data_IF_942098027368
#
_entry.id   IF_942098027368
#
_cell.length_a   1.000
_cell.length_b   1.000
_cell.length_c   1.000
_cell.angle_alpha   90.00
_cell.angle_beta   90.00
_cell.angle_gamma   90.00
#
_symmetry.space_group_name_H-M   'P 1'
#
loop_
_entity.id
_entity.type
_entity.pdbx_description
1 polymer ?
#
# COMPACT_ATOMS: atom_id res chain seq x y z
N UNK A 1 -1.60 31.74 -8.05
CA UNK A 1 -0.84 31.24 -8.87
C UNK A 1 -1.41 30.76 -10.36
N UNK A 2 -1.42 31.82 -11.23
CA UNK A 2 -2.12 31.90 -12.89
C UNK A 2 -1.50 30.94 -13.84
N UNK A 3 -1.84 30.16 -14.21
CA UNK A 3 -1.84 28.76 -14.98
C UNK A 3 -2.05 29.47 -16.38
N UNK A 4 -0.68 29.76 -17.10
CA UNK A 4 -0.94 30.50 -18.20
C UNK A 4 -1.17 29.48 -19.21
N UNK A 5 -2.47 29.55 -20.18
CA UNK A 5 -2.85 28.23 -20.91
C UNK A 5 -2.17 28.50 -22.27
N UNK A 6 -1.63 29.43 -22.53
CA UNK A 6 -0.85 29.69 -23.77
C UNK A 6 0.63 29.50 -23.38
N UNK A 7 1.25 28.64 -22.50
CA UNK A 7 2.62 28.20 -22.23
C UNK A 7 3.20 27.46 -22.79
N UNK A 8 4.20 28.45 -23.90
CA UNK A 8 4.62 27.35 -25.12
C UNK A 8 5.66 26.47 -24.83
N UNK A 9 5.96 25.58 -25.23
CA UNK A 9 7.00 24.44 -25.05
C UNK A 9 8.67 25.23 -24.64
N UNK A 10 8.34 24.87 -23.20
CA UNK A 10 10.37 25.21 -23.41
C UNK A 10 10.11 27.15 -22.43
N UNK A 11 9.11 27.49 -22.23
CA UNK A 11 8.75 28.82 -21.07
C UNK A 11 8.80 28.35 -19.99
N UNK A 12 9.48 28.01 -19.08
CA UNK A 12 9.81 28.24 -17.76
C UNK A 12 10.16 29.36 -17.38
N UNK A 13 9.42 30.33 -16.54
CA UNK A 13 9.87 31.83 -16.29
C UNK A 13 11.46 31.89 -14.77
N UNK A 14 11.52 30.77 -14.55
CA UNK A 14 12.20 31.16 -13.05
C UNK A 14 12.73 29.71 -13.03
N UNK A 15 13.17 29.02 -14.05
CA UNK A 15 14.16 27.86 -14.09
C UNK A 15 15.11 27.88 -14.80
N UNK A 16 16.44 28.12 -14.65
CA UNK A 16 17.57 27.63 -15.15
C UNK A 16 17.80 26.12 -15.02
N UNK A 17 16.80 25.39 -15.62
CA UNK A 17 16.90 24.18 -15.35
C UNK A 17 18.45 23.35 -15.59
N UNK A 18 18.75 23.50 -13.92
CA UNK A 18 20.21 22.98 -14.37
C UNK A 18 19.96 21.05 -14.79
N UNK A 19 21.01 20.61 -15.60
CA UNK A 19 20.53 19.77 -16.21
C UNK A 19 20.59 18.56 -14.99
N UNK A 20 19.28 18.28 -14.64
CA UNK A 20 19.97 17.14 -13.42
C UNK A 20 19.59 15.29 -14.42
N UNK A 21 20.49 14.56 -13.41
CA UNK A 21 19.99 13.57 -13.68
C UNK A 21 19.47 12.60 -12.67
N UNK A 22 18.58 11.29 -13.37
CA UNK A 22 18.22 10.60 -12.04
C UNK A 22 19.05 10.09 -11.79
N UNK A 23 18.99 9.72 -10.20
CA UNK A 23 20.03 9.06 -9.11
C UNK A 23 20.59 9.92 -8.91
N UNK A 24 20.48 11.35 -8.53
CA UNK A 24 21.34 11.97 -7.85
C UNK A 24 20.90 13.37 -7.30
N UNK A 25 20.93 13.90 -6.40
CA UNK A 25 20.44 14.87 -5.71
C UNK A 25 20.37 15.89 -6.28
N UNK A 26 19.12 16.43 -6.68
CA UNK A 26 17.94 16.86 -5.46
C UNK A 26 17.17 15.56 -6.16
N UNK A 27 17.02 14.88 -7.01
CA UNK A 27 16.18 13.78 -7.40
C UNK A 27 14.76 14.01 -8.28
N UNK A 28 15.01 15.04 -8.55
CA UNK A 28 13.80 15.87 -9.29
C UNK A 28 13.68 14.97 -10.20
N UNK A 29 14.49 13.98 -10.80
CA UNK A 29 13.51 13.19 -12.19
C UNK A 29 13.59 11.70 -11.56
N UNK A 30 14.02 11.61 -10.55
CA UNK A 30 13.70 10.19 -10.00
C UNK A 30 14.80 9.62 -8.97
N UNK A 31 14.64 8.50 -7.99
CA UNK A 31 15.55 7.95 -6.64
C UNK A 31 16.42 7.33 -7.22
N UNK A 32 16.29 6.76 -8.90
CA UNK A 32 17.48 5.74 -9.48
C UNK A 32 17.46 6.09 -10.84
N UNK A 33 18.98 6.23 -11.38
CA UNK A 33 19.14 6.54 -12.28
C UNK A 33 19.07 5.75 -13.62
N UNK A 34 18.60 4.42 -13.62
CA UNK A 34 17.96 3.66 -14.63
C UNK A 34 15.87 4.21 -14.36
N UNK A 35 15.70 3.84 -13.17
CA UNK A 35 13.99 3.88 -12.91
C UNK A 35 13.68 2.56 -13.57
N UNK A 36 12.25 3.13 -14.28
CA UNK A 36 11.68 2.08 -14.99
C UNK A 36 11.78 1.18 -16.25
N UNK A 37 13.06 1.49 -16.87
CA UNK A 37 14.05 1.11 -17.59
C UNK A 37 14.88 -0.61 -17.08
N UNK A 38 15.03 -0.31 -15.74
CA UNK A 38 15.84 -1.76 -15.12
C UNK A 38 14.76 -2.25 -14.15
N UNK A 39 13.61 -1.79 -13.62
CA UNK A 39 12.70 -2.54 -12.59
C UNK A 39 11.45 -1.17 -12.75
N UNK A 40 10.35 -1.68 -13.02
CA UNK A 40 9.30 -1.53 -12.81
C UNK A 40 8.79 -0.35 -11.36
N UNK A 41 7.68 -0.05 -11.55
CA UNK A 41 6.87 0.30 -10.07
C UNK A 41 6.29 -1.19 -9.73
N UNK A 42 6.35 -1.53 -8.25
CA UNK A 42 5.70 -2.41 -7.78
C UNK A 42 4.54 -2.15 -8.17
N UNK A 43 3.50 -3.21 -8.49
CA UNK A 43 1.96 -3.35 -9.03
C UNK A 43 1.33 -3.83 -7.15
N UNK A 44 0.87 -2.91 -6.66
CA UNK A 44 0.62 -2.54 -5.12
C UNK A 44 -0.86 -2.48 -5.23
N UNK A 45 -2.07 -3.88 -4.81
CA UNK A 45 -2.68 -3.49 -4.86
C UNK A 45 -3.81 -3.56 -3.67
N UNK A 46 -4.14 -2.56 -2.83
CA UNK A 46 -4.60 -1.92 -1.52
C UNK A 46 -6.09 -3.08 -1.55
N UNK A 47 -6.13 -4.11 -0.40
CA UNK A 47 -7.36 -4.96 -0.61
C UNK A 47 -7.20 -5.76 0.90
N UNK A 48 -9.06 -6.31 1.18
CA UNK A 48 -9.20 -6.65 2.79
C UNK A 48 -10.45 -6.61 3.09
N UNK A 49 -11.06 -7.09 3.77
CA UNK A 49 -12.56 -7.46 3.46
C UNK A 49 -13.16 -8.32 3.73
N UNK A 50 -14.02 -8.58 4.61
CA UNK A 50 -14.61 -9.67 5.29
C UNK A 50 -14.07 -10.67 6.45
N UNK A 51 -13.52 -12.24 6.01
CA UNK A 51 -12.81 -12.07 6.85
C UNK A 51 -11.19 -12.52 6.70
N UNK A 52 -10.38 -13.08 6.96
CA UNK A 52 -8.68 -13.15 7.41
C UNK A 52 -8.97 -14.29 5.71
N UNK A 53 -9.53 -15.27 5.57
CA UNK A 53 -9.84 -15.96 4.89
C UNK A 53 -10.38 -15.77 3.64
N UNK A 54 -11.41 -14.82 3.44
CA UNK A 54 -11.72 -14.51 2.40
C UNK A 54 -10.74 -13.14 1.71
N UNK A 55 -9.73 -12.54 2.67
CA UNK A 55 -9.08 -11.53 2.84
C UNK A 55 -7.56 -12.19 1.79
N UNK A 56 -7.21 -13.38 2.10
CA UNK A 56 -6.83 -14.43 1.50
C UNK A 56 -6.51 -15.10 0.53
N UNK A 57 -7.96 -15.19 -0.12
CA UNK A 57 -8.27 -15.48 -1.62
C UNK A 57 -8.10 -14.71 -2.25
N UNK A 58 -8.69 -13.65 -1.86
CA UNK A 58 -8.44 -12.48 -2.60
C UNK A 58 -6.95 -12.02 -3.01
N UNK A 59 -6.13 -12.59 -1.96
CA UNK A 59 -4.60 -12.04 -2.09
C UNK A 59 -3.86 -13.21 -2.86
N UNK A 60 -4.28 -14.00 -2.72
CA UNK A 60 -4.10 -15.14 -4.00
C UNK A 60 -4.25 -14.57 -5.33
N UNK A 61 -5.31 -14.81 -5.60
CA UNK A 61 -5.98 -14.00 -6.94
C UNK A 61 -5.00 -12.87 -7.67
N UNK A 62 -5.13 -11.92 -6.78
CA UNK A 62 -4.02 -11.03 -7.00
C UNK A 62 -2.59 -11.28 -7.59
N UNK A 63 -2.28 -12.25 -6.66
CA UNK A 63 -0.58 -12.49 -7.24
C UNK A 63 -0.82 -13.95 -8.17
N UNK A 64 -2.00 -14.22 -8.85
CA UNK A 64 -1.92 -15.42 -9.62
C UNK A 64 -2.41 -14.00 -11.11
N UNK A 65 -2.17 -13.20 -10.58
CA UNK A 65 -2.75 -12.26 -11.90
C UNK A 65 -2.19 -11.36 -11.96
N UNK A 66 -0.47 -11.42 -11.53
CA UNK A 66 0.60 -10.45 -11.64
C UNK A 66 0.89 -9.65 -10.70
N UNK A 67 -0.05 -9.06 -9.72
CA UNK A 67 0.68 -8.20 -8.53
C UNK A 67 1.34 -8.44 -8.06
N UNK A 68 2.71 -7.85 -8.00
CA UNK A 68 4.03 -8.11 -7.13
C UNK A 68 4.17 -8.01 -5.83
N UNK A 69 3.72 -6.83 -4.96
CA UNK A 69 2.99 -6.54 -3.48
C UNK A 69 1.93 -6.67 -3.11
N UNK A 70 1.40 -7.14 -1.97
CA UNK A 70 0.41 -6.89 -1.18
C UNK A 70 0.20 -5.31 -0.47
N UNK A 71 -1.18 -5.35 -0.13
CA UNK A 71 -1.35 -4.05 0.74
C UNK A 71 -2.47 -4.11 1.67
N UNK A 72 -2.27 -4.48 2.88
CA UNK A 72 -3.54 -4.86 3.73
C UNK A 72 -4.34 -3.96 4.17
N UNK A 73 -5.59 -3.98 3.88
CA UNK A 73 -6.69 -2.97 4.69
C UNK A 73 -7.47 -3.62 5.68
N UNK A 74 -7.16 -3.15 6.96
CA UNK A 74 -7.72 -3.51 8.06
C UNK A 74 -9.13 -2.95 8.37
N UNK A 75 -10.07 -3.82 9.01
CA UNK A 75 -11.51 -2.78 9.76
C UNK A 75 -11.13 -1.90 10.40
N UNK A 76 -11.88 -0.80 11.03
CA UNK A 76 -12.19 0.15 11.76
C UNK A 76 -11.48 -0.42 13.18
N UNK A 77 -12.51 -1.48 13.62
CA UNK A 77 -11.86 -2.22 15.40
C UNK A 77 -10.62 -2.46 15.60
N UNK A 78 -9.80 -2.88 14.35
CA UNK A 78 -8.38 -3.24 14.19
C UNK A 78 -7.20 -1.99 14.23
N UNK A 79 -7.59 -0.76 13.37
CA UNK A 79 -7.31 0.74 13.04
C UNK A 79 -6.85 0.92 14.87
N UNK A 80 -8.33 1.12 15.77
CA UNK A 80 -8.60 1.45 16.38
C UNK A 80 -8.00 1.21 18.12
N UNK A 81 -7.81 -0.13 17.96
CA UNK A 81 -7.09 -0.89 19.53
C UNK A 81 -8.56 -2.05 20.02
N UNK A 82 -9.87 -1.79 18.99
CA UNK A 82 -10.89 -2.97 19.63
C UNK A 82 -10.41 -4.05 19.34
N UNK A 83 -10.90 -5.39 19.63
CA UNK A 83 -11.32 -6.34 19.56
C UNK A 83 -12.23 -6.77 18.88
N UNK A 84 -12.78 -7.60 17.80
CA UNK A 84 -14.12 -7.91 17.50
C UNK A 84 -15.65 -7.95 18.30
N UNK A 85 -15.46 -8.54 20.12
CA UNK A 85 -16.27 -8.69 20.21
C UNK A 85 -16.58 -7.12 21.31
N UNK A 86 -15.50 -6.33 21.26
CA UNK A 86 -15.97 -5.09 22.07
C UNK A 86 -16.93 -4.56 21.60
N UNK A 87 -17.64 -3.82 22.52
CA UNK A 87 -19.06 -3.38 22.59
C UNK A 87 -19.09 -2.08 21.27
N UNK A 88 -18.04 -1.43 21.19
CA UNK A 88 -17.58 0.04 20.46
C UNK A 88 -16.97 -0.94 19.06
N UNK A 89 -17.33 -2.29 18.74
CA UNK A 89 -16.65 -2.75 17.35
C UNK A 89 -17.82 -2.88 16.36
N UNK A 90 -19.41 -3.27 17.84
CA UNK A 90 -20.51 -3.89 17.21
C UNK A 90 -20.80 -2.57 15.44
N UNK A 91 -21.03 -3.76 14.48
CA UNK A 91 -21.47 -2.90 12.88
C UNK A 91 -20.21 -2.37 12.20
N UNK A 92 -19.13 -2.91 13.01
CA UNK A 92 -17.76 -2.06 12.22
C UNK A 92 -16.85 -3.12 11.57
N UNK A 93 -17.01 -4.37 12.34
CA UNK A 93 -16.33 -5.53 12.16
C UNK A 93 -16.14 -5.88 10.75
N UNK A 94 -15.19 -6.37 10.25
CA UNK A 94 -14.94 -6.58 8.70
C UNK A 94 -15.43 -6.08 7.48
N UNK A 95 -16.42 -4.85 8.14
CA UNK A 95 -17.00 -3.98 7.30
C UNK A 95 -16.17 -3.17 6.34
N UNK A 96 -14.66 -3.03 6.46
CA UNK A 96 -14.02 -1.62 5.71
C UNK A 96 -12.83 -2.20 5.47
N UNK A 97 -12.47 -3.30 5.91
CA UNK A 97 -11.05 -4.12 5.82
C UNK A 97 -11.52 -5.97 6.59
N UNK A 98 -10.07 -6.37 6.71
CA UNK A 98 -9.82 -7.51 7.73
C UNK A 98 -9.56 -7.16 8.86
N UNK A 99 -11.34 -7.96 9.87
CA UNK A 99 -10.85 -7.84 11.49
C UNK A 99 -9.44 -8.46 11.50
N UNK A 100 -8.91 -8.38 13.13
CA UNK A 100 -7.73 -8.90 13.48
C UNK A 100 -7.62 -8.61 14.80
N UNK A 101 -7.98 -9.88 15.59
CA UNK A 101 -7.83 -9.58 16.98
C UNK A 101 -6.69 -10.25 17.30
N UNK A 102 -5.88 -11.17 16.98
CA UNK A 102 -4.93 -11.83 17.40
C UNK A 102 -3.74 -12.49 16.05
N UNK A 103 -3.12 -12.98 16.53
CA UNK A 103 -2.38 -13.89 15.52
C UNK A 103 -2.91 -14.87 14.78
N UNK A 104 -3.66 -15.64 14.85
CA UNK A 104 -4.84 -16.31 14.42
C UNK A 104 -5.36 -16.24 13.04
N UNK A 105 -5.68 -14.86 12.94
CA UNK A 105 -6.45 -14.09 12.07
C UNK A 105 -4.95 -13.62 10.84
N UNK A 106 -4.14 -13.33 11.87
CA UNK A 106 -2.50 -12.61 10.68
C UNK A 106 -2.09 -14.48 9.86
N UNK A 107 -2.22 -14.91 10.36
CA UNK A 107 -1.43 -16.38 9.82
C UNK A 107 -2.65 -16.78 8.69
N UNK A 108 -4.30 -16.99 8.96
CA UNK A 108 -5.05 -17.03 8.05
C UNK A 108 -5.25 -16.12 6.72
N UNK A 109 -4.90 -14.95 7.05
CA UNK A 109 -4.72 -13.57 5.84
C UNK A 109 -3.37 -14.49 5.01
N UNK A 110 -2.34 -14.46 6.03
CA UNK A 110 -0.82 -15.31 4.86
C UNK A 110 -0.74 -16.61 4.50
N UNK A 111 -1.62 -17.15 4.75
CA UNK A 111 -1.54 -18.82 5.02
C UNK A 111 -1.54 -19.17 3.02
N UNK A 112 -0.89 -20.07 2.63
CA UNK A 112 -0.54 -19.97 1.41
C UNK A 112 0.70 -19.48 0.88
N UNK A 113 0.86 -18.10 1.22
CA UNK A 113 1.49 -17.02 0.79
C UNK A 113 2.98 -17.24 1.19
N UNK A 114 3.95 -17.48 0.32
CA UNK A 114 5.28 -17.32 0.46
C UNK A 114 5.47 -15.81 0.48
N UNK A 115 5.82 -15.75 2.19
CA UNK A 115 6.04 -13.86 2.50
C UNK A 115 7.95 -13.39 2.33
N UNK A 116 8.74 -14.33 1.98
CA UNK A 116 10.37 -14.18 1.85
C UNK A 116 10.09 -13.39 0.60
N UNK A 117 9.33 -13.60 -0.51
CA UNK A 117 9.08 -13.88 -1.98
C UNK A 117 8.34 -12.27 -2.05
N UNK A 118 7.01 -12.22 -1.25
CA UNK A 118 6.29 -11.04 -1.64
C UNK A 118 6.35 -9.85 -0.72
N UNK A 119 6.46 -8.94 -1.30
CA UNK A 119 6.53 -7.64 -0.50
C UNK A 119 5.08 -7.12 0.26
N UNK A 120 4.89 -7.33 1.14
CA UNK A 120 3.74 -6.44 2.10
C UNK A 120 3.63 -5.50 2.58
N UNK A 121 2.56 -4.69 2.28
CA UNK A 121 2.53 -3.48 3.22
C UNK A 121 1.16 -3.45 3.94
N UNK A 122 0.94 -2.69 5.07
CA UNK A 122 0.43 -2.84 5.65
C UNK A 122 -0.34 -1.56 5.94
N UNK A 123 -1.68 -1.00 5.91
CA UNK A 123 -2.19 0.21 6.02
C UNK A 123 -2.43 0.04 7.60
N UNK A 124 -1.60 0.53 8.62
CA UNK A 124 -2.04 0.70 9.79
C UNK A 124 -1.33 2.08 10.36
N UNK A 125 -1.81 2.47 11.73
CA UNK A 125 -0.96 3.23 12.06
C UNK A 125 -1.04 3.45 13.74
N UNK A 126 -2.42 3.34 14.42
CA UNK A 126 -2.17 3.77 15.81
C UNK A 126 -2.03 2.03 16.70
N UNK A 127 -2.76 1.06 15.95
CA UNK A 127 -1.79 -0.27 16.75
C UNK A 127 -0.84 -0.93 15.93
N UNK A 128 0.09 -0.09 15.12
CA UNK A 128 0.99 -1.27 14.55
C UNK A 128 1.94 -1.21 15.35
N UNK A 129 2.51 -0.56 16.23
CA UNK A 129 3.18 -1.50 16.99
C UNK A 129 3.23 -3.03 17.51
N UNK A 130 1.09 -3.23 17.60
CA UNK A 130 0.52 -4.71 17.94
C UNK A 130 0.75 -5.62 16.83
N UNK A 131 0.28 -5.45 15.81
CA UNK A 131 0.44 -5.53 14.51
C UNK A 131 1.72 -5.91 13.40
N UNK A 132 2.80 -5.23 13.83
CA UNK A 132 3.93 -5.41 13.08
C UNK A 132 5.97 -5.69 14.11
#
# INVERSE_FOLDING_TARGET
MLINPLKKTGECPDHLVKKEAPGKYPFTRGLYSEMYRKKLWTMRQYAGFTTAEESNKRFQYLLDHGVTGLSVAFDLPTQIGYDSDNPMAEGEVGKVGVPVTSRKEIGLLFDNISLDKVSVSMTINATAATLL
#
